data_IF_903512483639
#
_entry.id   IF_903512483639
#
_cell.length_a   1.000
_cell.length_b   1.000
_cell.length_c   1.000
_cell.angle_alpha   90.00
_cell.angle_beta   90.00
_cell.angle_gamma   90.00
#
_symmetry.space_group_name_H-M   'P 1'
#
loop_
_entity.id
_entity.type
_entity.pdbx_description
1 polymer ?
#
# COMPACT_ATOMS: atom_id res chain seq x y z
N UNK A 1 -38.49 13.51 -66.27
CA UNK A 1 -37.37 14.27 -65.72
C UNK A 1 -37.06 13.70 -64.09
N UNK A 2 -35.97 13.02 -64.19
CA UNK A 2 -35.21 12.76 -62.52
C UNK A 2 -36.07 12.35 -61.29
N UNK A 3 -36.36 10.83 -60.77
CA UNK A 3 -35.72 10.62 -59.64
C UNK A 3 -36.52 11.18 -58.45
N UNK A 4 -36.89 10.10 -57.05
CA UNK A 4 -36.58 9.10 -56.91
C UNK A 4 -37.45 8.11 -55.66
N UNK A 5 -38.27 7.08 -55.90
CA UNK A 5 -37.80 6.32 -54.48
C UNK A 5 -38.18 6.47 -53.34
N UNK A 6 -39.21 5.86 -52.23
CA UNK A 6 -39.22 4.23 -52.65
C UNK A 6 -40.38 3.89 -51.77
N UNK A 7 -41.62 3.19 -51.71
CA UNK A 7 -42.36 1.81 -51.16
C UNK A 7 -42.21 1.95 -49.96
N UNK A 8 -43.66 1.94 -49.32
CA UNK A 8 -44.27 0.75 -48.56
C UNK A 8 -43.90 -0.72 -48.82
N UNK A 9 -43.84 -1.08 -47.91
CA UNK A 9 -44.96 -2.34 -47.26
C UNK A 9 -44.22 -3.53 -46.37
N UNK A 10 -45.79 -3.07 -45.29
CA UNK A 10 -45.92 -3.84 -44.04
C UNK A 10 -45.55 -5.71 -43.82
N UNK A 11 -44.35 -6.36 -42.84
CA UNK A 11 -44.33 -7.42 -42.91
C UNK A 11 -43.76 -7.69 -40.99
N UNK A 12 -45.08 -7.83 -40.41
CA UNK A 12 -45.02 -8.93 -39.19
C UNK A 12 -44.24 -9.99 -39.03
N UNK A 13 -43.36 -10.30 -37.94
CA UNK A 13 -42.78 -11.34 -37.55
C UNK A 13 -41.97 -11.02 -36.03
N UNK A 14 -41.84 -11.51 -35.06
CA UNK A 14 -41.04 -12.12 -34.05
C UNK A 14 -39.59 -12.37 -34.00
N UNK A 15 -38.66 -11.49 -34.09
CA UNK A 15 -36.90 -11.98 -33.62
C UNK A 15 -36.75 -11.24 -32.46
N UNK A 16 -37.00 -11.53 -30.99
CA UNK A 16 -36.03 -10.92 -29.74
C UNK A 16 -34.57 -11.54 -30.12
N UNK A 17 -33.80 -10.58 -30.79
CA UNK A 17 -32.51 -10.90 -31.01
C UNK A 17 -32.21 -11.47 -29.67
N UNK A 18 -31.67 -12.85 -29.83
CA UNK A 18 -31.13 -13.14 -28.43
C UNK A 18 -29.55 -12.05 -28.38
N UNK A 19 -30.01 -11.47 -26.67
CA UNK A 19 -28.66 -11.05 -26.29
C UNK A 19 -27.83 -12.09 -25.71
N UNK A 20 -26.81 -12.40 -26.29
CA UNK A 20 -26.31 -13.45 -25.68
C UNK A 20 -25.43 -12.50 -25.15
N UNK A 21 -26.05 -12.55 -23.87
CA UNK A 21 -24.98 -12.04 -22.47
C UNK A 21 -24.24 -12.72 -22.18
N UNK A 22 -23.41 -12.94 -22.83
CA UNK A 22 -21.97 -14.06 -21.92
C UNK A 22 -21.91 -13.36 -20.56
N UNK A 23 -22.92 -14.18 -19.84
CA UNK A 23 -22.27 -14.31 -18.05
C UNK A 23 -21.19 -14.14 -17.92
N UNK A 24 -20.44 -13.12 -18.13
CA UNK A 24 -18.95 -13.10 -17.61
C UNK A 24 -18.66 -13.37 -16.73
N UNK A 25 -18.47 -14.82 -15.76
CA UNK A 25 -19.29 -15.33 -14.32
C UNK A 25 -18.01 -14.32 -13.44
N UNK A 26 -18.35 -13.59 -12.76
CA UNK A 26 -16.71 -12.96 -12.04
C UNK A 26 -16.10 -14.15 -11.54
N UNK A 27 -15.10 -13.82 -11.51
CA UNK A 27 -14.32 -15.02 -10.46
C UNK A 27 -14.12 -15.02 -9.42
N UNK A 28 -14.63 -15.91 -8.74
CA UNK A 28 -14.69 -16.25 -7.03
C UNK A 28 -13.40 -16.56 -5.92
N UNK A 29 -12.79 -17.17 -6.85
CA UNK A 29 -11.36 -17.58 -6.70
C UNK A 29 -10.29 -17.00 -6.94
N UNK A 30 -9.12 -17.11 -6.54
CA UNK A 30 -7.79 -16.53 -6.95
C UNK A 30 -7.39 -17.33 -8.52
N UNK A 31 -7.78 -19.03 -8.27
CA UNK A 31 -7.34 -19.17 -9.52
C UNK A 31 -8.13 -19.02 -10.55
N UNK A 32 -9.60 -19.02 -10.45
CA UNK A 32 -10.53 -18.41 -11.36
C UNK A 32 -10.50 -16.70 -12.10
N UNK A 33 -9.63 -15.92 -11.20
CA UNK A 33 -9.21 -14.68 -11.65
C UNK A 33 -7.91 -15.30 -12.26
N UNK A 34 -6.48 -15.74 -11.79
CA UNK A 34 -5.66 -15.99 -12.67
C UNK A 34 -6.07 -16.51 -14.27
N UNK A 35 -7.21 -17.63 -14.52
CA UNK A 35 -7.47 -18.38 -15.49
C UNK A 35 -8.00 -16.83 -16.46
N UNK A 36 -9.26 -15.94 -15.50
CA UNK A 36 -9.70 -14.93 -16.07
C UNK A 36 -8.46 -13.97 -16.72
N UNK A 37 -7.51 -13.75 -15.87
CA UNK A 37 -6.46 -12.94 -16.29
C UNK A 37 -5.47 -13.45 -17.58
N UNK A 38 -5.23 -14.71 -17.63
CA UNK A 38 -4.29 -15.33 -18.74
C UNK A 38 -5.89 -15.34 -20.24
N UNK A 39 -6.69 -15.32 -20.20
CA UNK A 39 -7.30 -14.77 -21.05
C UNK A 39 -7.36 -13.47 -21.78
N UNK A 40 -6.55 -12.66 -20.78
CA UNK A 40 -6.35 -11.29 -20.97
C UNK A 40 -4.94 -10.86 -21.35
N UNK A 41 -4.42 -12.06 -21.46
CA UNK A 41 -3.07 -11.89 -21.98
C UNK A 41 -1.89 -12.04 -20.83
N UNK A 42 -2.43 -11.94 -19.69
CA UNK A 42 -1.32 -12.42 -18.48
C UNK A 42 -0.34 -13.61 -18.68
N UNK A 43 0.78 -13.79 -19.21
CA UNK A 43 2.04 -14.74 -19.30
C UNK A 43 3.27 -15.11 -18.09
N UNK A 44 3.35 -14.10 -17.54
CA UNK A 44 4.78 -14.61 -16.68
C UNK A 44 4.34 -14.94 -15.30
N UNK A 45 3.07 -15.04 -14.98
CA UNK A 45 2.54 -15.30 -13.57
C UNK A 45 2.15 -16.32 -13.40
N UNK A 46 2.94 -17.44 -12.59
CA UNK A 46 2.71 -19.03 -12.11
C UNK A 46 1.75 -19.08 -11.25
N UNK A 47 1.14 -18.39 -10.14
CA UNK A 47 0.51 -18.06 -9.27
C UNK A 47 -0.40 -16.79 -8.64
N UNK A 48 -1.67 -16.63 -8.37
CA UNK A 48 -2.31 -15.56 -7.69
C UNK A 48 -3.09 -15.92 -6.55
N UNK A 49 -2.80 -15.02 -5.69
CA UNK A 49 -3.15 -14.98 -4.34
C UNK A 49 -4.18 -13.42 -3.84
N UNK A 50 -5.18 -13.63 -3.36
CA UNK A 50 -6.19 -12.61 -2.88
C UNK A 50 -5.73 -11.96 -1.54
N UNK A 51 -5.49 -10.96 -1.66
CA UNK A 51 -5.35 -10.06 -0.28
C UNK A 51 -6.34 -9.11 0.31
N UNK A 52 -6.60 -8.74 1.73
CA UNK A 52 -7.64 -7.79 1.69
C UNK A 52 -7.26 -6.48 2.17
N UNK A 53 -5.52 -6.60 1.92
CA UNK A 53 -4.71 -5.22 2.77
C UNK A 53 -5.04 -4.06 1.64
N UNK A 54 -6.18 -2.90 2.28
CA UNK A 54 -6.30 -1.89 1.57
C UNK A 54 -5.23 -0.89 1.41
N UNK A 55 -3.62 -1.49 1.34
CA UNK A 55 -2.75 -0.34 1.05
C UNK A 55 -2.11 -0.83 -0.26
N UNK A 56 -2.33 -2.40 -0.35
CA UNK A 56 -1.78 -2.84 -1.42
C UNK A 56 -2.82 -2.79 -2.45
N UNK A 57 -2.97 -2.85 -3.93
CA UNK A 57 -4.18 -3.32 -4.27
C UNK A 57 -4.09 -4.45 -5.98
N UNK A 58 -2.70 -3.98 -6.36
CA UNK A 58 -1.85 -5.16 -7.15
C UNK A 58 -0.12 -5.18 -6.86
N UNK A 59 0.02 -6.50 -7.02
CA UNK A 59 1.51 -6.30 -7.05
C UNK A 59 1.95 -7.60 -6.89
N UNK A 60 3.33 -7.96 -8.03
CA UNK A 60 4.02 -8.99 -8.77
C UNK A 60 5.52 -9.36 -7.92
N UNK A 61 5.57 -10.43 -8.41
CA UNK A 61 7.22 -10.89 -8.39
C UNK A 61 7.81 -12.09 -8.24
N UNK A 62 8.43 -12.54 -8.38
CA UNK A 62 8.93 -13.90 -8.47
C UNK A 62 7.65 -15.29 -8.73
N UNK A 63 7.35 -14.60 -9.97
CA UNK A 63 5.73 -15.62 -10.48
C UNK A 63 4.95 -15.46 -9.98
N UNK A 64 4.59 -14.95 -8.48
CA UNK A 64 3.42 -14.61 -7.88
C UNK A 64 2.31 -13.20 -8.25
N UNK A 65 1.17 -13.17 -8.24
CA UNK A 65 0.68 -12.19 -8.66
C UNK A 65 -0.32 -11.86 -7.16
N UNK A 66 -0.35 -10.93 -6.14
CA UNK A 66 -1.36 -10.85 -5.12
C UNK A 66 -2.17 -9.44 -5.78
N UNK A 67 -3.41 -9.86 -5.64
CA UNK A 67 -4.42 -8.89 -6.20
C UNK A 67 -5.73 -8.87 -4.74
N UNK A 68 -6.16 -7.52 -4.48
CA UNK A 68 -6.86 -7.20 -3.48
C UNK A 68 -8.59 -7.80 -3.74
N UNK A 69 -8.96 -8.87 -2.94
CA UNK A 69 -10.29 -9.59 -3.31
C UNK A 69 -11.43 -8.81 -3.55
N UNK A 70 -11.20 -7.45 -3.78
CA UNK A 70 -12.09 -6.52 -4.15
C UNK A 70 -11.98 -6.52 -5.88
N UNK A 71 -11.24 -6.93 -6.32
CA UNK A 71 -11.00 -7.04 -7.51
C UNK A 71 -11.79 -8.32 -8.46
N UNK A 72 -12.39 -8.99 -7.70
CA UNK A 72 -13.30 -10.60 -8.25
C UNK A 72 -14.28 -9.61 -8.66
N UNK A 73 -14.91 -8.67 -8.35
CA UNK A 73 -16.24 -7.99 -8.95
C UNK A 73 -15.57 -6.63 -9.94
N UNK A 74 -14.49 -6.99 -10.44
CA UNK A 74 -14.36 -5.90 -10.98
C UNK A 74 -14.03 -5.97 -12.74
N UNK A 75 -14.93 -4.91 -13.34
CA UNK A 75 -15.27 -4.75 -14.98
C UNK A 75 -13.69 -5.21 -15.60
N UNK A 76 -14.48 -6.03 -16.84
CA UNK A 76 -13.17 -6.49 -17.59
C UNK A 76 -12.55 -5.49 -17.83
N UNK A 77 -12.16 -4.12 -17.94
CA UNK A 77 -11.64 -3.33 -18.03
C UNK A 77 -10.53 -2.62 -17.19
N UNK A 78 -10.78 -3.33 -15.98
CA UNK A 78 -10.14 -3.16 -14.86
C UNK A 78 -9.35 -4.41 -14.71
N UNK A 79 -9.70 -5.65 -15.03
CA UNK A 79 -8.96 -6.92 -15.02
C UNK A 79 -7.99 -6.93 -16.56
N UNK A 80 -8.00 -6.40 -17.86
CA UNK A 80 -7.41 -6.35 -18.31
C UNK A 80 -5.93 -4.64 -17.99
N UNK A 81 -6.16 -3.84 -17.35
CA UNK A 81 -5.34 -3.26 -16.72
C UNK A 81 -4.49 -3.44 -15.85
N UNK A 82 -5.17 -4.59 -14.81
CA UNK A 82 -4.27 -5.44 -14.15
C UNK A 82 -2.94 -6.11 -15.22
N UNK A 83 -3.86 -7.03 -15.90
CA UNK A 83 -3.10 -7.80 -17.22
C UNK A 83 -1.90 -6.68 -17.75
N UNK A 84 -1.71 -5.97 -18.40
CA UNK A 84 -1.44 -4.64 -18.85
C UNK A 84 -0.03 -4.25 -17.70
N UNK A 85 -0.83 -4.16 -16.33
CA UNK A 85 0.33 -3.19 -15.32
C UNK A 85 1.52 -4.55 -14.80
N UNK A 86 1.37 -5.99 -15.29
CA UNK A 86 2.20 -6.94 -15.19
C UNK A 86 2.90 -7.37 -16.30
N UNK A 87 2.12 -7.31 -17.44
CA UNK A 87 3.02 -7.68 -18.85
C UNK A 87 3.59 -6.15 -19.63
N UNK A 88 3.11 -4.93 -18.84
CA UNK A 88 4.16 -4.13 -19.43
C UNK A 88 5.28 -3.57 -19.29
N UNK A 89 5.80 -3.04 -20.40
CA UNK A 89 7.10 -3.36 -20.91
C UNK A 89 7.81 -1.50 -20.70
N UNK A 90 6.75 -0.83 -20.89
CA UNK A 90 7.57 0.93 -20.66
C UNK A 90 6.61 1.20 -19.25
N UNK A 91 7.42 2.18 -18.57
CA UNK A 91 6.93 3.14 -17.22
C UNK A 91 5.63 3.43 -17.84
N UNK A 92 5.58 4.06 -19.09
CA UNK A 92 4.14 4.60 -19.29
C UNK A 92 2.92 3.71 -19.24
N UNK A 93 3.08 2.43 -20.11
CA UNK A 93 2.32 1.52 -20.15
C UNK A 93 1.51 1.17 -18.59
N UNK A 94 2.60 0.94 -17.85
CA UNK A 94 2.54 0.41 -16.23
C UNK A 94 1.74 1.96 -15.40
N UNK A 95 1.92 3.02 -15.86
CA UNK A 95 1.16 4.36 -15.38
C UNK A 95 -0.49 3.99 -15.78
N UNK A 96 -0.55 3.91 -17.12
CA UNK A 96 -1.40 3.88 -17.54
C UNK A 96 -3.00 3.07 -16.76
N UNK A 97 -1.96 1.70 -16.56
CA UNK A 97 -2.72 0.56 -16.13
C UNK A 97 -3.07 1.02 -14.83
N UNK A 98 -2.05 1.09 -13.90
CA UNK A 98 -1.74 1.80 -12.70
C UNK A 98 -3.02 2.94 -12.34
N UNK A 99 -3.33 3.64 -13.31
CA UNK A 99 -4.24 4.69 -13.11
C UNK A 99 -6.05 4.47 -12.90
N UNK A 100 -6.15 3.30 -14.25
CA UNK A 100 -7.37 2.36 -13.84
C UNK A 100 -7.46 1.91 -12.53
N UNK A 101 -6.66 0.62 -12.40
CA UNK A 101 -6.70 -0.03 -11.44
C UNK A 101 -6.71 1.03 -10.01
N UNK A 102 -6.13 1.81 -9.65
CA UNK A 102 -6.28 2.56 -8.44
C UNK A 102 -8.06 3.07 -8.34
N UNK A 103 -8.10 4.21 -9.66
CA UNK A 103 -9.82 4.62 -9.82
C UNK A 103 -11.05 3.83 -9.23
N UNK A 104 -10.64 2.33 -9.43
CA UNK A 104 -11.22 0.92 -9.14
C UNK A 104 -12.40 1.04 -8.02
N UNK A 105 -13.28 1.94 -7.60
CA UNK A 105 -14.13 1.40 -6.06
C UNK A 105 -14.11 0.26 -5.77
N UNK A 106 -12.93 -0.09 -4.56
CA UNK A 106 -13.55 -1.13 -3.73
C UNK A 106 -14.26 -1.36 -2.74
N UNK A 107 -15.27 -1.17 -2.64
CA UNK A 107 -16.59 -1.78 -1.91
C UNK A 107 -16.16 -2.74 -1.09
N UNK A 108 -15.09 -2.49 0.19
CA UNK A 108 -14.61 -3.68 1.41
C UNK A 108 -15.42 -3.08 2.58
N UNK A 109 -16.38 -4.44 3.08
CA UNK A 109 -17.09 -4.41 4.19
C UNK A 109 -16.25 -3.36 5.60
N UNK A 110 -16.47 -2.93 6.10
CA UNK A 110 -15.77 -2.24 7.12
C UNK A 110 -14.59 -2.87 8.19
N UNK A 111 -13.42 -2.27 7.96
CA UNK A 111 -12.30 -3.33 8.33
C UNK A 111 -12.89 -3.45 10.15
N UNK A 112 -12.28 -4.69 10.27
CA UNK A 112 -11.38 -5.37 11.41
C UNK A 112 -10.76 -4.40 12.18
N UNK A 113 -10.68 -3.46 12.43
CA UNK A 113 -9.37 -2.47 12.99
C UNK A 113 -9.13 -2.69 13.99
N UNK A 114 -8.66 -4.31 14.40
CA UNK A 114 -7.87 -4.63 15.79
C UNK A 114 -6.15 -4.30 14.80
N UNK A 115 -6.30 -3.68 15.53
CA UNK A 115 -4.70 -2.59 15.78
C UNK A 115 -4.08 -3.98 16.83
N UNK A 116 -2.65 -4.05 15.97
CA UNK A 116 -2.19 -4.71 17.27
C UNK A 116 -1.94 -4.09 17.77
N UNK A 117 -2.07 -4.73 19.34
CA UNK A 117 -1.42 -4.17 20.71
C UNK A 117 -0.27 -4.97 20.76
N UNK A 118 0.66 -4.10 21.53
CA UNK A 118 1.84 -4.36 22.39
C UNK A 118 1.50 -5.28 23.22
N UNK A 119 1.98 -6.53 23.09
CA UNK A 119 2.17 -7.38 23.82
C UNK A 119 2.33 -6.96 25.17
N UNK A 120 1.52 -7.89 26.38
CA UNK A 120 1.65 -7.46 27.56
C UNK A 120 3.46 -7.64 28.14
N UNK A 121 4.25 -8.52 28.07
CA UNK A 121 5.82 -8.57 28.46
C UNK A 121 6.09 -7.47 27.83
N UNK A 122 5.82 -6.80 26.56
CA UNK A 122 6.71 -5.72 26.07
C UNK A 122 6.13 -4.52 27.02
N UNK A 123 5.62 -4.13 27.64
CA UNK A 123 4.94 -3.19 28.36
C UNK A 123 6.27 -2.03 28.57
N UNK A 124 7.04 -2.92 29.58
CA UNK A 124 8.06 -2.35 29.98
C UNK A 124 9.12 -1.55 28.51
N UNK A 125 9.24 -2.25 27.57
CA UNK A 125 9.95 -1.61 26.94
C UNK A 125 9.56 -0.49 26.02
N UNK A 126 7.92 -0.60 25.99
CA UNK A 126 6.86 0.86 25.90
C UNK A 126 7.14 1.82 26.59
N UNK A 127 6.90 1.51 27.83
CA UNK A 127 7.04 2.74 29.42
C UNK A 127 8.33 3.41 28.89
N UNK A 128 9.29 2.58 28.40
CA UNK A 128 10.87 2.94 28.79
C UNK A 128 10.83 3.92 27.27
N UNK A 129 10.60 3.73 25.89
CA UNK A 129 10.46 4.27 24.95
C UNK A 129 9.61 5.95 25.11
N UNK A 130 8.43 5.62 26.04
CA UNK A 130 7.39 7.06 25.96
C UNK A 130 8.80 7.73 26.86
N UNK A 131 9.41 7.45 28.00
CA UNK A 131 9.78 8.15 29.25
C UNK A 131 10.99 8.47 27.76
N UNK A 132 11.82 8.06 27.00
CA UNK A 132 12.49 8.28 25.95
C UNK A 132 11.77 9.21 25.43
N UNK A 133 10.62 9.25 24.46
CA UNK A 133 10.51 10.03 23.73
C UNK A 133 10.38 11.28 24.51
N UNK A 134 9.11 11.69 25.56
CA UNK A 134 9.18 12.77 26.32
C UNK A 134 10.52 13.50 26.57
N UNK A 135 11.71 12.66 26.87
CA UNK A 135 12.86 13.70 27.15
C UNK A 135 13.47 14.10 25.54
N UNK A 136 13.31 13.28 24.43
CA UNK A 136 13.59 14.02 23.10
C UNK A 136 12.85 14.91 22.87
N UNK A 137 11.64 14.53 23.01
CA UNK A 137 10.38 15.97 22.91
C UNK A 137 10.97 17.33 23.25
N UNK A 138 11.24 17.20 24.51
CA UNK A 138 12.17 18.37 25.43
C UNK A 138 13.60 18.60 24.95
N UNK A 139 14.12 18.02 24.45
CA UNK A 139 15.77 18.40 24.34
C UNK A 139 16.02 18.86 22.76
N UNK A 140 15.53 18.20 22.31
CA UNK A 140 15.31 18.28 20.85
C UNK A 140 14.49 18.86 19.75
N UNK A 141 13.03 19.32 20.42
CA UNK A 141 11.90 19.73 19.66
C UNK A 141 11.12 20.61 20.96
N UNK A 142 11.58 21.17 21.76
CA UNK A 142 11.41 22.05 22.77
C UNK A 142 10.36 21.48 23.36
N UNK A 143 9.91 20.15 23.29
CA UNK A 143 8.34 20.06 24.04
C UNK A 143 6.85 20.47 22.86
N UNK A 144 7.37 20.66 21.68
CA UNK A 144 6.17 20.95 20.96
C UNK A 144 5.31 19.88 20.38
N UNK A 145 6.00 18.86 20.15
CA UNK A 145 5.60 17.32 19.81
C UNK A 145 4.41 16.47 20.60
N UNK A 146 3.57 16.17 20.23
CA UNK A 146 2.23 16.20 20.66
C UNK A 146 2.61 14.50 21.25
N UNK A 147 1.67 14.17 21.97
CA UNK A 147 1.78 12.96 22.66
C UNK A 147 1.54 11.80 21.79
N UNK A 148 2.43 10.78 21.26
CA UNK A 148 1.67 9.89 19.84
C UNK A 148 2.13 8.61 21.13
N UNK A 149 0.92 7.91 20.34
CA UNK A 149 1.17 5.92 21.06
C UNK A 149 1.96 5.43 20.59
N UNK A 150 3.05 4.74 21.38
CA UNK A 150 4.29 4.04 20.93
C UNK A 150 3.78 2.69 20.92
N UNK A 151 4.54 1.62 19.96
CA UNK A 151 3.94 0.21 20.03
C UNK A 151 4.90 -0.48 20.26
N UNK A 152 5.45 -1.62 20.52
CA UNK A 152 6.07 -2.99 20.33
C UNK A 152 5.56 -3.65 20.01
N UNK A 153 6.07 -3.90 18.07
CA UNK A 153 6.52 -4.88 16.80
C UNK A 153 6.64 -5.45 16.90
N UNK A 154 6.27 -7.28 17.08
CA UNK A 154 6.59 -8.42 16.98
C UNK A 154 6.79 -8.91 15.87
N UNK A 155 5.76 -8.39 14.80
CA UNK A 155 5.85 -9.04 13.29
C UNK A 155 6.81 -8.15 12.76
N UNK A 156 6.86 -7.17 12.83
CA UNK A 156 7.96 -6.10 12.17
C UNK A 156 9.43 -6.80 11.55
N UNK A 157 9.15 -6.90 10.37
CA UNK A 157 11.14 -7.80 10.06
C UNK A 157 11.38 -7.04 9.31
N UNK A 158 10.86 -5.77 8.22
CA UNK A 158 11.93 -5.62 7.13
C UNK A 158 11.88 -3.81 7.48
N UNK A 159 11.41 -3.20 8.55
CA UNK A 159 11.96 -1.92 9.18
C UNK A 159 12.13 -2.07 10.59
N UNK A 160 12.86 -1.31 10.78
CA UNK A 160 13.04 -0.87 12.62
C UNK A 160 12.47 -0.11 13.04
N UNK A 161 11.97 1.12 12.61
CA UNK A 161 10.53 1.47 12.92
C UNK A 161 9.42 2.09 12.24
N UNK A 162 8.42 2.67 12.12
CA UNK A 162 7.58 3.67 11.60
C UNK A 162 6.75 4.53 12.44
N UNK A 163 6.53 5.68 11.66
CA UNK A 163 5.43 6.43 12.01
C UNK A 163 4.48 6.62 11.30
N UNK A 164 3.23 6.61 11.98
CA UNK A 164 2.08 6.49 11.43
C UNK A 164 1.03 7.36 12.04
N UNK A 165 0.17 8.35 10.60
CA UNK A 165 -0.06 9.71 11.24
C UNK A 165 -1.24 9.28 11.42
N UNK A 166 -2.38 10.26 12.06
CA UNK A 166 -3.48 9.93 12.68
C UNK A 166 -4.34 10.26 12.03
N UNK A 167 -5.36 9.19 11.88
CA UNK A 167 -6.26 9.43 10.41
C UNK A 167 -7.75 10.71 11.48
N UNK A 168 -8.15 11.35 10.22
CA UNK A 168 -9.16 11.89 10.52
C UNK A 168 -10.59 11.26 11.13
N UNK A 169 -11.16 11.07 12.49
CA UNK A 169 -12.00 9.83 12.58
C UNK A 169 -12.15 8.93 13.58
N UNK A 170 -10.65 8.34 14.36
CA UNK A 170 -10.68 7.95 15.47
C UNK A 170 -9.52 7.69 16.08
N UNK A 171 -8.56 7.70 15.11
CA UNK A 171 -7.24 6.21 15.26
C UNK A 171 -6.05 7.98 15.80
N UNK A 172 -5.49 7.70 16.41
CA UNK A 172 -4.44 9.00 17.15
C UNK A 172 -2.94 8.39 16.01
N UNK A 173 -1.82 9.61 16.21
CA UNK A 173 -0.91 8.99 15.34
C UNK A 173 0.05 8.42 16.16
N UNK A 174 0.77 7.23 15.64
CA UNK A 174 1.62 6.69 16.38
C UNK A 174 3.13 5.99 15.94
N UNK A 175 3.78 5.65 16.88
CA UNK A 175 5.45 5.26 16.72
C UNK A 175 5.34 3.86 17.06
N UNK A 176 5.98 2.93 16.04
CA UNK A 176 6.27 1.85 16.53
C UNK A 176 7.39 1.71 16.03
N UNK A 177 8.09 0.90 16.87
CA UNK A 177 9.37 -0.02 16.76
C UNK A 177 9.10 -1.61 17.13
N UNK A 178 10.50 -1.80 16.20
CA UNK A 178 10.59 -3.49 15.75
C UNK A 178 11.01 -3.91 17.45
N UNK A 179 10.40 -4.63 18.36
CA UNK A 179 11.02 -5.66 19.25
C UNK A 179 12.07 -6.65 19.04
N UNK A 180 12.31 -6.92 18.04
CA UNK A 180 13.73 -7.78 17.00
C UNK A 180 14.25 -6.96 17.60
N UNK A 181 14.56 -5.18 16.76
CA UNK A 181 15.66 -4.19 16.95
C UNK A 181 15.78 -4.47 17.98
N UNK A 182 14.93 -3.60 18.86
CA UNK A 182 15.24 -3.34 20.42
C UNK A 182 16.63 -4.74 20.88
N UNK A 183 16.09 -5.93 20.93
CA UNK A 183 16.36 -6.94 21.65
C UNK A 183 18.23 -7.67 20.74
N UNK A 184 17.95 -7.59 19.73
CA UNK A 184 18.93 -7.94 18.83
C UNK A 184 20.01 -6.23 18.68
N UNK A 185 19.69 -5.29 18.45
CA UNK A 185 20.65 -4.12 18.29
C UNK A 185 20.70 -3.25 19.72
N UNK A 186 20.35 -3.66 20.67
CA UNK A 186 20.03 -2.73 22.08
C UNK A 186 19.47 -1.71 22.07
N UNK A 187 19.58 -0.88 23.18
CA UNK A 187 18.61 0.38 23.45
C UNK A 187 19.33 1.56 22.81
N UNK A 188 20.77 2.07 22.41
CA UNK A 188 21.44 2.86 21.81
C UNK A 188 20.78 3.15 20.42
N UNK A 189 20.83 2.17 19.55
CA UNK A 189 20.17 2.06 18.12
C UNK A 189 18.45 2.16 17.75
N UNK A 190 17.96 1.35 19.41
CA UNK A 190 16.50 1.84 19.42
C UNK A 190 15.82 2.96 19.59
N UNK A 191 16.49 3.69 20.07
CA UNK A 191 16.49 4.65 20.57
C UNK A 191 16.64 5.97 19.54
N UNK A 192 17.48 5.72 18.64
CA UNK A 192 18.19 6.26 17.60
C UNK A 192 17.12 6.06 16.48
N UNK A 193 16.46 5.13 16.43
CA UNK A 193 15.27 4.96 15.79
C UNK A 193 14.08 5.84 16.12
N UNK A 194 13.81 5.63 17.51
CA UNK A 194 12.86 6.66 17.99
C UNK A 194 13.10 7.67 17.37
N UNK A 195 14.18 8.65 17.69
CA UNK A 195 14.41 9.38 17.54
C UNK A 195 14.29 10.14 16.01
N UNK A 196 14.69 8.83 14.95
CA UNK A 196 14.33 9.32 13.29
C UNK A 196 12.86 9.04 13.24
N UNK A 197 12.06 8.51 13.75
CA UNK A 197 10.56 8.64 13.64
C UNK A 197 9.86 9.98 14.37
N UNK A 198 10.59 10.28 15.05
CA UNK A 198 9.98 11.49 16.26
C UNK A 198 10.33 12.74 14.98
N UNK A 199 11.44 12.82 13.88
CA UNK A 199 11.84 13.45 13.10
C UNK A 199 10.49 13.68 11.81
N UNK A 200 10.30 11.96 11.45
CA UNK A 200 8.78 11.98 11.06
C UNK A 200 7.66 12.45 11.71
N UNK A 201 7.16 12.68 12.61
CA UNK A 201 6.18 13.21 13.43
C UNK A 201 6.31 14.85 13.61
N UNK A 202 7.49 15.11 13.91
CA UNK A 202 7.35 17.01 13.55
C UNK A 202 7.43 17.15 12.26
N UNK A 203 7.83 16.40 11.32
CA UNK A 203 7.32 17.01 9.96
C UNK A 203 5.68 16.57 9.45
N UNK A 204 5.15 16.08 9.82
CA UNK A 204 3.17 15.53 10.41
C UNK A 204 3.12 17.09 10.62
N UNK A 205 3.59 17.37 11.98
CA UNK A 205 3.09 18.26 13.17
C UNK A 205 3.04 19.65 12.75
N UNK A 206 4.42 19.75 11.72
CA UNK A 206 4.83 20.81 10.98
C UNK A 206 3.95 21.28 9.65
N UNK A 207 2.83 20.54 9.40
CA UNK A 207 2.55 20.16 8.11
C UNK A 207 3.02 20.36 6.32
N UNK A 208 4.58 19.49 6.93
CA UNK A 208 5.12 19.28 6.05
C UNK A 208 5.32 17.57 5.62
N UNK A 209 5.81 17.64 4.03
CA UNK A 209 5.05 15.98 3.45
C UNK A 209 6.47 15.12 4.09
N UNK A 210 6.18 14.15 4.49
CA UNK A 210 6.67 13.26 5.08
C UNK A 210 6.92 12.45 4.23
N UNK A 211 8.80 12.55 3.84
CA UNK A 211 9.74 11.74 3.51
C UNK A 211 11.38 12.33 3.97
N UNK A 212 12.16 11.86 3.42
CA UNK A 212 13.87 11.92 3.68
C UNK A 212 14.12 13.56 2.56
N UNK A 213 13.28 14.27 2.49
CA UNK A 213 13.58 15.87 1.92
C UNK A 213 14.44 16.38 2.85
N UNK A 214 15.34 17.59 2.12
CA UNK A 214 16.44 18.31 2.65
C UNK A 214 16.08 18.78 4.15
N UNK A 215 14.94 19.17 4.46
CA UNK A 215 14.23 19.63 5.60
C UNK A 215 14.04 18.42 6.76
N UNK A 216 13.95 17.02 6.05
CA UNK A 216 13.99 15.82 7.17
C UNK A 216 15.85 16.07 7.44
N UNK A 217 16.68 15.78 6.49
CA UNK A 217 17.98 15.64 6.83
C UNK A 217 18.82 16.75 7.51
N UNK A 218 18.24 18.29 7.35
CA UNK A 218 18.69 19.18 8.12
C UNK A 218 18.36 19.39 9.41
N UNK A 219 16.57 18.98 10.06
CA UNK A 219 16.33 17.95 11.31
C UNK A 219 17.51 17.38 11.90
N UNK A 220 17.55 15.96 11.20
CA UNK A 220 18.03 15.15 11.75
C UNK A 220 19.68 15.43 12.25
N UNK A 221 20.26 16.48 11.36
CA UNK A 221 21.61 16.79 11.56
C UNK A 221 21.07 17.57 12.93
N UNK A 222 20.82 18.67 13.08
CA UNK A 222 20.08 19.10 14.37
C UNK A 222 20.25 18.36 15.89
N UNK A 223 19.14 17.09 15.58
CA UNK A 223 19.06 16.59 16.62
C UNK A 223 20.24 15.30 17.06
N UNK A 224 21.09 15.17 16.25
CA UNK A 224 22.42 14.54 16.22
C UNK A 224 22.02 13.04 15.61
N UNK A 225 21.50 12.62 14.53
CA UNK A 225 21.16 11.57 13.89
C UNK A 225 21.26 11.27 12.61
N UNK A 226 22.02 10.25 12.07
CA UNK A 226 21.77 9.85 10.64
C UNK A 226 20.61 9.77 9.96
N UNK A 227 20.22 10.72 8.72
CA UNK A 227 19.15 10.85 7.98
C UNK A 227 19.07 9.81 7.34
N UNK A 228 19.34 8.58 7.27
CA UNK A 228 19.49 7.03 7.09
C UNK A 228 19.23 5.90 8.18
N UNK A 229 17.59 5.60 8.23
CA UNK A 229 17.18 4.40 8.70
C UNK A 229 17.29 3.49 7.73
N UNK A 230 18.99 3.22 7.53
CA UNK A 230 19.43 2.21 6.56
C UNK A 230 20.32 1.15 7.47
N UNK A 231 19.63 -0.44 6.97
CA UNK A 231 20.24 -1.71 7.55
C UNK A 231 21.72 -1.07 6.67
N UNK A 232 22.35 -1.16 7.45
CA UNK A 232 24.16 -2.13 7.43
C UNK A 232 23.42 -3.91 7.68
N UNK A 233 22.65 -3.94 6.58
CA UNK A 233 22.65 -5.66 6.30
C UNK A 233 24.43 -5.97 5.48
N UNK A 234 24.97 -6.54 6.26
CA UNK A 234 25.84 -7.62 5.22
C UNK A 234 24.84 -7.84 4.62
N UNK A 235 25.77 -7.90 3.47
CA UNK A 235 24.89 -8.31 2.39
C UNK A 235 24.77 -9.92 2.10
N UNK A 236 23.66 -10.91 2.25
CA UNK A 236 23.55 -12.16 1.96
C UNK A 236 23.20 -11.99 0.55
N UNK A 237 23.75 -12.09 -0.64
CA UNK A 237 24.21 -12.08 -1.86
C UNK A 237 22.72 -13.31 -2.04
N UNK A 238 21.60 -12.85 -2.45
CA UNK A 238 21.14 -13.83 -3.22
C UNK A 238 19.15 -13.33 -3.00
N UNK A 239 18.70 -12.76 -4.40
CA UNK A 239 17.72 -13.30 -4.27
C UNK A 239 16.94 -11.72 -4.04
N UNK A 240 17.06 -10.30 -4.85
CA UNK A 240 16.16 -9.53 -4.97
C UNK A 240 15.52 -9.89 -7.03
N UNK A 241 14.84 -10.44 -7.33
CA UNK A 241 13.68 -10.48 -8.52
C UNK A 241 12.68 -9.22 -8.20
N UNK A 242 13.01 -8.37 -9.52
CA UNK A 242 12.06 -7.19 -9.67
C UNK A 242 10.83 -7.47 -8.99
N UNK A 243 10.42 -6.77 -7.92
CA UNK A 243 9.01 -6.70 -7.08
C UNK A 243 8.46 -5.33 -7.78
N UNK A 244 7.11 -5.07 -8.23
CA UNK A 244 6.09 -4.10 -8.13
C UNK A 244 4.97 -4.13 -7.90
N UNK A 245 4.54 -2.86 -7.49
CA UNK A 245 3.04 -2.53 -6.52
C UNK A 245 2.60 -1.47 -6.78
N UNK A 246 1.30 -1.51 -6.74
CA UNK A 246 0.35 -0.41 -6.75
C UNK A 246 -0.26 -0.31 -5.47
N UNK A 247 -0.11 1.10 -4.82
CA UNK A 247 -0.77 1.07 -3.41
C UNK A 247 -1.68 2.67 -3.74
N UNK A 248 -2.51 2.66 -3.13
CA UNK A 248 -4.22 3.79 -2.94
C UNK A 248 -3.31 4.54 -2.91
N UNK A 249 -2.56 4.80 -2.45
CA UNK A 249 -1.98 6.68 -2.38
C UNK A 249 -1.20 7.32 -3.34
N UNK A 250 -0.95 6.26 -4.28
CA UNK A 250 -0.66 7.15 -5.56
C UNK A 250 -1.40 7.53 -6.78
N UNK A 251 -2.94 8.20 -6.32
CA UNK A 251 -3.33 8.86 -7.18
C UNK A 251 -4.04 10.42 -6.23
N UNK A 252 -3.08 11.02 -5.32
CA UNK A 252 -3.33 12.40 -5.43
C UNK A 252 -2.08 12.94 -6.13
N UNK A 253 -2.16 13.88 -6.90
CA UNK A 253 -0.70 14.63 -7.61
C UNK A 253 -1.86 15.34 -8.68
N UNK A 254 -2.41 16.18 -8.80
CA UNK A 254 -2.37 16.64 -9.94
C UNK A 254 -1.70 18.11 -9.34
#
# INVERSE_FOLDING_TARGET
>A
MLQALTRFFRGNRDTPQFELSFETTNPRTADELLARLRQLGLKRIAKARLTRNRNVMVSFGGGELRVHEGYLVAPESVLRAIAMFVEGRTRADRRAAQRIIVAFPILTAAPSARRERTHADDEGIVEQLEAWHQRYNARHFNGHLRQVAIRVSRRMKSRLGHYTVGARGGAGAEIAISRSHVLKHGWPEALHTLLHEMVHQWQDETERTIDHSASFRAKCREVGIAPYARRVLQMRVGHALDSHTVVRQAARGE
#
